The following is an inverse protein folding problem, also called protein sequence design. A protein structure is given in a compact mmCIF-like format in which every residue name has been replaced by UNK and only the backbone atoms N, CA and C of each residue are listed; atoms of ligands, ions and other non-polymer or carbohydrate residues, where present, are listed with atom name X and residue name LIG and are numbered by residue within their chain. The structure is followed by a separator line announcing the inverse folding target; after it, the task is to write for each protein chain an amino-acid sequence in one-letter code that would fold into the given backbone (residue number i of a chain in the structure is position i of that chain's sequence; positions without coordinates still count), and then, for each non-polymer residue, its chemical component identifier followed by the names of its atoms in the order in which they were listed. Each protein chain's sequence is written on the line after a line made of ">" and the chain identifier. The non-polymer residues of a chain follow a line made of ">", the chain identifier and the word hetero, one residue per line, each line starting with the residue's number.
data_IF_064997198275
#
_entry.id   IF_064997198275
#
_cell.length_a   1.000
_cell.length_b   1.000
_cell.length_c   1.000
_cell.angle_alpha   90.00
_cell.angle_beta   90.00
_cell.angle_gamma   90.00
#
_symmetry.space_group_name_H-M   'P 1'
#
loop_
_entity.id
_entity.type
_entity.pdbx_description
1 polymer ?
#
# COMPACT_ATOMS: atom_id res chain seq x y z
N UNK A 1 -0.84 37.40 20.60
CA UNK A 1 -1.23 37.26 18.86
C UNK A 1 0.19 36.08 18.94
N UNK A 2 -0.12 34.91 18.75
CA UNK A 2 0.69 33.39 18.75
C UNK A 2 0.39 33.14 17.41
N UNK A 3 1.49 33.39 16.11
CA UNK A 3 1.09 33.00 14.86
C UNK A 3 1.50 31.94 14.86
N UNK A 4 0.82 30.73 14.64
CA UNK A 4 1.25 29.35 14.20
C UNK A 4 1.26 28.78 13.05
N UNK A 5 2.29 29.05 12.47
CA UNK A 5 2.98 28.17 11.35
C UNK A 5 2.85 27.09 11.17
N UNK A 6 1.80 26.50 10.79
CA UNK A 6 1.45 25.17 9.96
C UNK A 6 2.17 25.44 8.39
N UNK A 7 3.55 24.85 8.89
CA UNK A 7 4.42 24.09 7.22
C UNK A 7 3.54 22.71 7.41
N UNK A 8 2.13 22.65 6.30
CA UNK A 8 2.32 21.21 5.52
C UNK A 8 2.74 21.08 4.43
N UNK A 9 3.41 20.02 4.85
CA UNK A 9 4.22 19.41 3.46
C UNK A 9 3.15 18.97 2.19
N UNK A 10 3.42 19.82 1.29
CA UNK A 10 2.15 19.98 -0.10
C UNK A 10 2.18 18.58 -0.07
N UNK A 11 1.25 17.42 0.29
CA UNK A 11 0.46 16.48 -0.19
C UNK A 11 0.18 16.49 -1.48
N UNK A 12 1.19 15.91 -2.25
CA UNK A 12 0.53 15.65 -3.56
C UNK A 12 -0.89 15.99 -4.63
N UNK A 13 -1.35 17.09 -4.83
CA UNK A 13 -2.30 17.92 -5.11
C UNK A 13 -3.25 17.24 -6.27
N UNK A 14 -2.80 16.01 -5.94
CA UNK A 14 -3.63 15.00 -7.52
C UNK A 14 -4.74 14.30 -7.32
N UNK A 15 -5.59 14.40 -6.17
CA UNK A 15 -7.00 13.72 -5.82
C UNK A 15 -7.85 14.59 -4.99
N UNK A 16 -8.27 15.82 -5.58
CA UNK A 16 -9.70 16.62 -5.02
C UNK A 16 -10.74 16.16 -5.36
N UNK A 17 -11.07 14.77 -4.98
CA UNK A 17 -12.41 14.44 -5.17
C UNK A 17 -12.21 13.45 -3.93
N UNK A 18 -11.78 14.13 -2.77
CA UNK A 18 -12.55 14.16 -1.46
C UNK A 18 -13.53 13.64 -1.05
N UNK A 19 -14.22 12.70 -0.82
CA UNK A 19 -15.70 12.38 -0.34
C UNK A 19 -16.27 12.13 0.86
N UNK A 20 -16.97 12.84 1.75
CA UNK A 20 -17.60 12.43 2.77
C UNK A 20 -17.93 11.14 3.14
N UNK A 21 -18.37 10.62 4.02
CA UNK A 21 -19.58 9.69 4.18
C UNK A 21 -20.50 10.24 4.77
N UNK A 22 -21.70 9.87 4.46
CA UNK A 22 -22.80 10.16 4.95
C UNK A 22 -23.04 9.90 6.42
N UNK A 23 -22.11 9.07 7.09
CA UNK A 23 -22.50 8.69 8.59
C UNK A 23 -20.76 8.68 8.72
N UNK A 24 -19.75 9.95 9.21
CA UNK A 24 -18.84 10.36 9.56
C UNK A 24 -18.84 9.55 11.18
N UNK A 25 -17.40 9.55 11.58
CA UNK A 25 -17.01 9.14 12.51
C UNK A 25 -15.80 10.14 12.98
N UNK A 26 -15.77 9.65 14.41
CA UNK A 26 -14.67 10.76 15.00
C UNK A 26 -13.74 10.48 16.19
N UNK A 27 -14.13 8.88 16.02
CA UNK A 27 -13.22 8.18 16.81
C UNK A 27 -12.97 6.46 16.22
N UNK A 28 -11.79 6.31 16.49
CA UNK A 28 -11.51 4.67 16.51
C UNK A 28 -12.65 3.86 16.56
N UNK A 29 -13.31 3.70 18.19
CA UNK A 29 -14.36 3.01 18.50
C UNK A 29 -15.63 3.01 17.62
N UNK A 30 -15.69 4.43 17.22
CA UNK A 30 -17.11 4.38 16.10
C UNK A 30 -16.62 4.04 14.89
N UNK A 31 -15.65 3.79 14.54
CA UNK A 31 -15.10 2.72 13.03
C UNK A 31 -14.72 1.68 13.27
N UNK A 32 -14.64 1.21 14.65
CA UNK A 32 -14.46 -0.21 14.69
C UNK A 32 -16.03 -0.72 15.19
N UNK A 33 -16.79 0.16 15.56
CA UNK A 33 -18.38 -0.37 15.89
C UNK A 33 -18.86 -0.40 14.28
N UNK A 34 -18.65 0.24 13.28
CA UNK A 34 -19.21 0.33 11.87
C UNK A 34 -18.85 -0.46 11.57
N UNK A 35 -17.47 -1.37 11.35
CA UNK A 35 -16.72 -2.00 10.66
C UNK A 35 -17.35 -3.81 11.26
N UNK A 36 -17.41 -3.63 12.40
CA UNK A 36 -17.79 -4.77 13.22
C UNK A 36 -19.92 -5.09 12.65
N UNK A 37 -20.22 -3.80 12.36
CA UNK A 37 -21.65 -3.90 12.09
C UNK A 37 -21.66 -4.30 10.24
N UNK A 38 -20.58 -4.03 9.60
CA UNK A 38 -20.41 -4.42 8.33
C UNK A 38 -19.99 -5.60 8.31
N UNK A 39 -19.13 -6.23 9.11
CA UNK A 39 -19.09 -7.83 9.38
C UNK A 39 -19.71 -8.86 9.27
N UNK A 40 -20.94 -8.23 10.42
CA UNK A 40 -22.12 -8.96 10.78
C UNK A 40 -23.25 -9.18 9.42
N UNK A 41 -23.02 -8.08 9.09
CA UNK A 41 -23.66 -7.94 7.56
C UNK A 41 -23.49 -8.79 6.16
N UNK A 42 -22.01 -9.30 6.04
CA UNK A 42 -21.28 -9.37 4.88
C UNK A 42 -20.34 -10.40 5.14
N UNK A 43 -20.03 -10.88 6.26
CA UNK A 43 -19.24 -11.76 6.32
C UNK A 43 -19.90 -13.34 5.91
N UNK A 44 -18.90 -14.24 5.20
CA UNK A 44 -19.04 -14.85 4.15
C UNK A 44 -19.87 -14.69 3.03
N UNK A 45 -20.12 -14.02 2.81
CA UNK A 45 -20.90 -13.17 1.43
C UNK A 45 -19.44 -13.62 0.23
N UNK A 46 -19.59 -14.33 -1.12
CA UNK A 46 -18.63 -14.36 -1.75
C UNK A 46 -18.67 -12.60 -2.62
N UNK A 47 -17.52 -12.75 -3.40
CA UNK A 47 -17.64 -11.52 -4.69
C UNK A 47 -18.88 -11.19 -5.10
N UNK A 48 -19.81 -12.64 -5.99
CA UNK A 48 -20.52 -12.19 -7.11
C UNK A 48 -21.71 -12.02 -6.42
N UNK A 49 -21.94 -12.40 -4.97
CA UNK A 49 -23.30 -11.69 -3.90
C UNK A 49 -23.33 -10.16 -3.67
N UNK A 50 -22.05 -10.21 -3.12
CA UNK A 50 -21.43 -8.77 -2.45
C UNK A 50 -21.72 -7.78 -3.90
N UNK A 51 -21.26 -7.99 -5.35
CA UNK A 51 -20.96 -7.53 -6.24
C UNK A 51 -22.88 -7.35 -6.69
N UNK A 52 -23.79 -8.11 -6.16
CA UNK A 52 -25.39 -7.98 -6.96
C UNK A 52 -26.04 -7.44 -5.80
N UNK A 53 -25.51 -7.35 -4.30
CA UNK A 53 -26.10 -7.05 -2.87
C UNK A 53 -26.10 -5.21 -2.91
N UNK A 54 -24.63 -4.88 -3.39
CA UNK A 54 -24.03 -3.63 -3.52
C UNK A 54 -24.18 -2.77 -4.79
N UNK A 55 -24.99 -3.13 -5.93
CA UNK A 55 -25.27 -2.78 -7.04
C UNK A 55 -24.14 -2.25 -7.54
N UNK A 56 -22.75 -3.29 -8.00
CA UNK A 56 -21.29 -2.92 -8.57
C UNK A 56 -21.23 -3.68 -10.49
N UNK A 57 -21.25 -2.52 -11.08
CA UNK A 57 -21.12 -3.53 -12.64
C UNK A 57 -19.73 -4.56 -12.38
N UNK A 58 -20.05 -5.44 -13.99
CA UNK A 58 -19.08 -6.41 -14.04
C UNK A 58 -17.82 -5.63 -14.24
N UNK A 59 -17.82 -4.74 -14.98
CA UNK A 59 -16.42 -4.47 -15.48
C UNK A 59 -15.86 -3.82 -14.17
N UNK A 60 -15.94 -3.68 -13.03
CA UNK A 60 -15.12 -3.39 -11.96
C UNK A 60 -13.69 -3.75 -12.20
N UNK A 61 -12.43 -2.85 -12.30
CA UNK A 61 -11.14 -3.77 -12.20
C UNK A 61 -10.74 -4.59 -10.75
N UNK A 62 -11.13 -3.67 -9.30
CA UNK A 62 -10.90 -3.81 -8.25
C UNK A 62 -11.98 -4.25 -7.73
N UNK A 63 -12.57 -5.75 -7.55
CA UNK A 63 -14.01 -5.73 -7.54
C UNK A 63 -13.98 -5.81 -5.67
N UNK A 64 -12.87 -6.23 -5.22
CA UNK A 64 -12.89 -6.10 -3.61
C UNK A 64 -12.85 -4.82 -2.67
N UNK A 65 -12.37 -4.12 -3.31
CA UNK A 65 -11.93 -2.62 -2.98
C UNK A 65 -13.05 -1.33 -3.43
N UNK A 66 -13.83 -1.97 -4.17
CA UNK A 66 -14.99 -1.48 -4.38
C UNK A 66 -16.36 -2.19 -3.57
N UNK A 67 -16.32 -2.86 -3.28
CA UNK A 67 -17.13 -3.75 -2.32
C UNK A 67 -17.08 -3.02 -1.47
N UNK A 68 -16.09 -3.08 -0.28
CA UNK A 68 -15.67 -2.22 0.55
C UNK A 68 -16.16 -0.69 1.01
N UNK A 69 -16.14 0.30 -0.43
CA UNK A 69 -16.00 1.28 -0.57
C UNK A 69 -17.81 1.62 -0.67
N UNK A 70 -18.36 0.43 -1.06
CA UNK A 70 -19.84 0.29 -1.20
C UNK A 70 -20.52 -0.12 -0.05
N UNK A 71 -20.01 -0.56 0.65
CA UNK A 71 -19.93 -1.05 2.20
C UNK A 71 -20.45 0.18 2.54
N UNK A 72 -19.19 1.08 2.76
CA UNK A 72 -19.41 2.19 3.68
C UNK A 72 -20.54 3.29 3.29
N UNK A 73 -21.29 2.63 2.07
CA UNK A 73 -22.00 3.78 1.74
C UNK A 73 -21.67 4.97 0.91
N UNK A 74 -20.54 4.75 0.08
CA UNK A 74 -20.07 5.82 -0.88
C UNK A 74 -19.93 5.39 -2.43
N UNK A 75 -19.45 6.08 -2.78
CA UNK A 75 -19.40 5.67 -4.54
C UNK A 75 -17.96 6.18 -5.24
N UNK A 76 -16.71 6.37 -3.99
CA UNK A 76 -15.57 6.71 -5.02
C UNK A 76 -14.25 5.83 -5.56
N UNK A 77 -13.81 6.10 -6.50
CA UNK A 77 -12.74 5.08 -7.09
C UNK A 77 -11.84 4.39 -6.45
N UNK A 78 -11.31 5.12 -5.17
CA UNK A 78 -10.38 4.41 -3.90
C UNK A 78 -11.17 4.60 -2.50
N UNK A 79 -9.95 3.51 -2.23
CA UNK A 79 -10.53 3.98 -0.59
C UNK A 79 -10.03 5.04 0.43
N UNK A 80 -8.69 5.28 -0.34
CA UNK A 80 -8.00 6.51 0.09
C UNK A 80 -8.55 8.08 -0.36
N UNK A 81 -10.00 8.29 -0.81
CA UNK A 81 -10.81 9.27 -1.50
C UNK A 81 -11.34 9.19 -0.13
N UNK A 82 -11.89 8.66 0.86
CA UNK A 82 -12.67 8.64 1.87
C UNK A 82 -11.87 9.47 2.73
N UNK A 83 -12.56 10.94 2.80
CA UNK A 83 -12.47 12.10 3.56
C UNK A 83 -11.99 11.66 5.08
N UNK A 84 -12.83 10.92 5.86
CA UNK A 84 -13.01 10.32 6.97
C UNK A 84 -12.04 9.56 6.93
N UNK A 85 -11.16 8.77 6.41
CA UNK A 85 -10.15 8.15 6.37
C UNK A 85 -8.87 8.52 6.70
N UNK A 86 -8.69 9.99 5.80
CA UNK A 86 -7.40 10.85 5.85
C UNK A 86 -7.54 11.32 7.33
N UNK A 87 -8.47 11.94 7.68
CA UNK A 87 -8.59 13.02 9.04
C UNK A 87 -8.22 11.98 10.19
N UNK A 88 -8.81 11.10 9.51
CA UNK A 88 -8.22 9.83 10.93
C UNK A 88 -6.84 9.13 11.57
N UNK A 89 -6.07 9.73 10.05
CA UNK A 89 -4.79 8.90 9.73
C UNK A 89 -5.12 7.21 9.64
N UNK A 90 -5.87 7.16 8.34
CA UNK A 90 -6.30 5.61 8.32
C UNK A 90 -5.96 5.35 6.39
N UNK A 91 -5.16 4.42 6.31
CA UNK A 91 -4.69 3.36 4.92
C UNK A 91 -5.34 2.43 5.11
N UNK A 92 -6.92 2.60 4.47
CA UNK A 92 -7.09 1.72 3.97
C UNK A 92 -6.58 0.39 2.90
N UNK A 93 -6.70 -0.87 2.78
CA UNK A 93 -5.74 -1.68 2.34
C UNK A 93 -6.35 -2.81 1.99
N UNK A 94 -7.58 -2.80 1.10
CA UNK A 94 -7.89 -4.70 1.08
C UNK A 94 -7.15 -5.64 0.95
N UNK A 95 -7.14 -6.77 1.52
CA UNK A 95 -6.17 -8.00 1.72
C UNK A 95 -7.04 -9.31 1.58
N UNK A 96 -6.16 -9.77 0.17
CA UNK A 96 -6.75 -11.29 0.35
C UNK A 96 -5.64 -11.84 0.65
N UNK A 97 -5.98 -13.37 1.42
CA UNK A 97 -5.43 -14.48 2.09
C UNK A 97 -5.84 -15.62 1.38
N UNK A 98 -5.33 -16.45 2.20
CA UNK A 98 -5.55 -17.56 1.66
C UNK A 98 -6.28 -18.33 2.78
N UNK A 99 -7.32 -19.93 2.83
CA UNK A 99 -7.69 -20.22 3.92
C UNK A 99 -6.66 -20.61 4.90
N UNK A 100 -5.21 -21.17 4.59
CA UNK A 100 -4.38 -21.52 5.51
C UNK A 100 -3.79 -19.97 5.98
N UNK A 101 -4.93 -18.64 5.25
CA UNK A 101 -3.67 -17.41 6.43
C UNK A 101 -2.48 -17.05 5.66
N UNK A 102 -2.42 -17.18 4.14
CA UNK A 102 -0.90 -17.32 3.78
C UNK A 102 -1.22 -15.66 2.66
N UNK A 103 -0.40 -14.84 2.52
CA UNK A 103 -0.88 -14.12 0.69
C UNK A 103 0.38 -14.02 0.03
N UNK A 104 0.05 -13.68 -1.31
CA UNK A 104 1.52 -14.10 -2.48
C UNK A 104 1.67 -12.83 -2.35
N UNK A 105 0.83 -11.60 -2.84
CA UNK A 105 1.23 -10.23 -2.86
C UNK A 105 1.43 -9.46 -1.98
N UNK A 106 2.86 -8.43 -2.03
CA UNK A 106 2.85 -7.67 -1.57
C UNK A 106 2.16 -6.16 -1.56
N UNK A 107 2.16 -5.40 -0.27
CA UNK A 107 1.17 -4.51 0.01
C UNK A 107 2.40 -3.23 -0.48
N UNK A 108 1.53 -2.65 -1.63
CA UNK A 108 2.30 -0.95 -1.77
C UNK A 108 1.74 -0.04 -0.84
N UNK A 109 2.53 0.73 -0.32
CA UNK A 109 2.44 1.63 0.77
C UNK A 109 2.69 3.19 0.05
N UNK A 110 3.71 4.13 0.81
CA UNK A 110 3.98 5.00 -0.11
C UNK A 110 4.77 5.22 -1.08
N UNK A 111 4.72 6.56 -1.58
CA UNK A 111 5.84 6.98 -2.71
C UNK A 111 6.88 7.57 -2.05
N UNK A 112 8.14 7.64 -2.87
CA UNK A 112 9.55 7.88 -2.41
C UNK A 112 9.43 9.53 -3.16
N UNK A 113 9.52 9.94 -2.26
CA UNK A 113 10.33 11.40 -2.99
C UNK A 113 12.13 11.29 -2.53
N UNK A 114 12.61 11.48 -3.74
CA UNK A 114 13.75 11.54 -3.81
C UNK A 114 14.80 12.67 -3.63
N UNK A 115 13.68 14.05 -3.72
CA UNK A 115 14.01 15.43 -3.44
C UNK A 115 14.35 14.92 -1.90
N UNK A 116 13.41 14.81 -0.84
CA UNK A 116 13.94 14.84 0.70
C UNK A 116 14.76 13.81 0.79
N UNK A 117 15.12 13.05 0.10
CA UNK A 117 16.25 11.93 0.18
C UNK A 117 17.51 11.60 -0.13
N UNK A 118 17.73 13.41 -1.30
CA UNK A 118 19.22 13.74 -1.39
C UNK A 118 19.88 14.32 -0.55
N UNK A 119 18.63 15.16 0.57
CA UNK A 119 19.25 15.58 1.60
C UNK A 119 20.08 15.26 2.13
N UNK A 120 21.54 15.40 2.59
CA UNK A 120 22.38 14.85 3.37
C UNK A 120 22.51 14.65 4.98
N UNK A 121 21.66 15.93 5.50
CA UNK A 121 21.55 16.27 6.86
C UNK A 121 19.84 16.11 7.09
N UNK A 122 19.39 15.17 6.77
CA UNK A 122 17.77 14.77 7.10
C UNK A 122 17.80 13.67 7.93
N UNK A 123 17.02 13.82 8.79
CA UNK A 123 17.20 12.44 9.84
C UNK A 123 16.24 11.59 9.90
N UNK A 124 16.55 10.43 10.44
CA UNK A 124 15.08 9.52 9.95
C UNK A 124 13.59 9.66 10.53
N UNK A 125 13.91 10.18 11.66
CA UNK A 125 12.95 10.64 12.61
C UNK A 125 12.25 11.92 12.24
N UNK A 126 12.42 12.72 11.27
CA UNK A 126 12.61 13.85 10.67
C UNK A 126 11.45 13.49 9.25
N UNK A 127 11.83 12.58 8.80
CA UNK A 127 11.47 11.93 7.78
C UNK A 127 10.00 11.96 7.00
N UNK A 128 9.40 12.32 6.11
CA UNK A 128 8.32 11.97 5.44
C UNK A 128 7.52 10.54 5.68
N UNK A 129 8.78 9.37 5.61
CA UNK A 129 8.17 7.99 6.17
C UNK A 129 8.24 8.26 7.38
N UNK A 130 9.20 8.21 8.45
CA UNK A 130 9.19 7.95 10.19
C UNK A 130 7.74 8.64 10.17
N UNK A 131 7.08 9.63 9.61
CA UNK A 131 5.61 10.21 9.88
C UNK A 131 4.66 9.56 9.22
N UNK A 132 5.01 8.45 8.27
CA UNK A 132 4.00 8.04 7.35
C UNK A 132 3.58 6.72 8.43
N UNK A 133 4.70 6.12 8.95
CA UNK A 133 5.21 4.96 9.75
C UNK A 133 4.08 5.35 11.01
N UNK A 134 4.62 6.06 11.60
CA UNK A 134 3.75 6.27 12.72
C UNK A 134 2.90 7.07 12.95
N UNK A 135 2.25 7.86 12.18
CA UNK A 135 0.72 8.74 12.41
C UNK A 135 0.09 7.19 11.92
N UNK A 136 -0.04 6.75 11.18
CA UNK A 136 -1.25 5.91 10.25
C UNK A 136 -1.78 4.86 11.25
N UNK A 137 -2.72 4.37 11.04
CA UNK A 137 -3.46 2.91 11.19
C UNK A 137 -3.62 2.65 10.12
N UNK A 138 -3.57 1.27 10.03
CA UNK A 138 -4.11 0.33 8.55
C UNK A 138 -5.34 -0.17 8.80
N UNK A 139 -6.70 -0.10 8.59
CA UNK A 139 -7.55 -0.95 8.15
C UNK A 139 -7.14 -1.54 7.09
N UNK A 140 -8.06 -2.98 7.21
CA UNK A 140 -7.67 -3.90 6.58
C UNK A 140 -9.01 -5.22 6.34
N UNK A 141 -9.90 -4.55 4.93
CA UNK A 141 -10.83 -5.51 5.06
C UNK A 141 -9.99 -6.39 4.54
N UNK A 142 -10.63 -7.92 4.90
CA UNK A 142 -9.78 -9.08 4.56
C UNK A 142 -10.77 -9.68 3.61
N UNK A 143 -10.25 -10.68 2.72
CA UNK A 143 -11.39 -11.41 1.64
C UNK A 143 -10.31 -12.58 1.59
N UNK A 144 -10.85 -13.89 1.83
CA UNK A 144 -10.30 -15.20 1.49
C UNK A 144 -10.46 -15.77 0.33
N UNK A 145 -9.48 -16.19 -0.72
CA UNK A 145 -9.73 -17.04 -2.03
C UNK A 145 -9.11 -18.40 -1.54
N UNK A 146 -11.07 -19.12 -1.50
CA UNK A 146 -10.52 -20.26 -1.46
C UNK A 146 -10.17 -21.49 -3.10
N UNK A 147 -9.96 -20.60 -3.77
CA UNK A 147 -9.70 -20.75 -5.13
C UNK A 147 -9.21 -19.52 -6.19
N UNK A 148 -7.80 -20.06 -5.98
CA UNK A 148 -7.08 -19.23 -7.10
C UNK A 148 -7.10 -19.05 -8.59
N UNK A 149 -7.94 -20.18 -9.09
CA UNK A 149 -8.30 -19.98 -10.29
C UNK A 149 -10.01 -19.94 -10.55
N UNK A 150 -10.54 -19.06 -9.38
CA UNK A 150 -12.00 -19.08 -9.50
C UNK A 150 -12.06 -17.92 -8.64
N UNK A 151 -11.86 -16.82 -8.85
CA UNK A 151 -11.95 -15.32 -8.03
C UNK A 151 -13.37 -15.45 -7.74
N UNK A 152 -14.58 -16.30 -8.14
CA UNK A 152 -15.55 -16.04 -7.75
C UNK A 152 -16.16 -16.85 -6.48
N UNK A 153 -14.99 -17.53 -5.99
CA UNK A 153 -15.25 -18.41 -4.55
C UNK A 153 -14.41 -17.38 -3.48
N UNK A 154 -13.69 -16.04 -3.62
CA UNK A 154 -13.68 -15.49 -3.01
C UNK A 154 -14.58 -14.60 -1.92
N UNK A 155 -14.25 -14.75 -0.37
CA UNK A 155 -15.32 -14.63 0.12
C UNK A 155 -15.16 -13.27 1.55
N UNK A 156 -15.78 -12.78 1.56
CA UNK A 156 -15.30 -11.46 2.58
C UNK A 156 -15.53 -11.97 4.46
N UNK A 157 -13.99 -11.80 4.98
CA UNK A 157 -14.27 -12.48 6.77
C UNK A 157 -14.29 -11.11 7.46
N UNK A 158 -14.58 -9.87 6.86
CA UNK A 158 -14.32 -8.65 8.12
C UNK A 158 -13.09 -7.97 7.73
N UNK A 159 -13.09 -7.32 9.06
CA UNK A 159 -11.93 -5.71 9.34
C UNK A 159 -11.07 -6.26 10.11
N UNK A 160 -9.81 -5.94 9.96
CA UNK A 160 -8.91 -5.90 11.14
C UNK A 160 -8.11 -4.74 10.89
N UNK A 161 -7.52 -3.74 12.30
CA UNK A 161 -6.84 -3.01 11.90
C UNK A 161 -5.80 -3.35 13.19
N UNK A 162 -4.42 -2.33 12.73
CA UNK A 162 -3.60 -2.24 13.28
C UNK A 162 -2.69 -0.76 12.70
N UNK A 163 -1.66 -0.87 13.82
CA UNK A 163 -0.41 0.12 13.55
C UNK A 163 1.13 -0.67 13.64
N UNK A 164 2.07 0.37 12.87
CA UNK A 164 3.25 -0.47 13.37
C UNK A 164 3.77 -0.61 14.95
N UNK A 165 4.22 -1.22 15.25
CA UNK A 165 4.90 -0.74 16.43
C UNK A 165 6.45 -0.05 16.27
N UNK A 166 6.72 0.69 16.91
CA UNK A 166 8.22 0.94 17.38
C UNK A 166 9.47 0.23 16.74
N UNK A 167 9.21 -0.96 17.37
CA UNK A 167 10.35 -1.92 17.15
C UNK A 167 10.23 -2.39 15.52
N UNK A 168 9.40 -2.53 14.88
CA UNK A 168 9.39 -2.60 13.54
C UNK A 168 9.51 -1.32 12.65
N UNK A 169 9.63 -0.31 13.08
CA UNK A 169 9.75 1.57 12.92
C UNK A 169 11.38 1.17 12.65
N UNK A 170 11.73 1.00 13.80
CA UNK A 170 13.37 1.15 14.03
C UNK A 170 14.00 0.01 13.26
N UNK A 171 13.91 -1.03 13.07
CA UNK A 171 14.43 -1.91 13.01
C UNK A 171 14.52 -2.50 11.45
N UNK A 172 13.03 -2.35 10.62
CA UNK A 172 12.78 -2.87 9.24
C UNK A 172 12.95 -1.22 8.17
N UNK A 173 12.24 -0.52 8.54
CA UNK A 173 11.70 0.40 8.32
C UNK A 173 13.19 1.88 7.95
N UNK A 174 13.27 1.92 9.00
CA UNK A 174 14.83 2.79 9.23
C UNK A 174 15.66 2.19 8.58
N UNK A 175 16.40 0.50 8.62
CA UNK A 175 16.77 -0.13 7.56
C UNK A 175 17.29 0.03 6.53
N UNK A 176 15.54 -0.04 6.05
CA UNK A 176 15.71 0.06 4.30
C UNK A 176 15.46 1.83 4.11
N UNK A 177 15.38 2.51 4.45
CA UNK A 177 15.46 3.90 4.58
C UNK A 177 16.94 4.60 4.26
N UNK A 178 17.88 4.09 5.60
CA UNK A 178 19.48 4.49 5.70
C UNK A 178 20.37 3.57 4.28
N UNK A 179 19.59 2.13 3.81
CA UNK A 179 20.56 1.28 3.02
C UNK A 179 20.22 2.11 2.00
N UNK A 180 18.83 2.90 2.02
CA UNK A 180 18.57 3.28 0.09
C UNK A 180 19.28 4.53 -0.13
N UNK A 181 19.37 5.57 1.04
CA UNK A 181 20.16 6.77 1.34
C UNK A 181 21.40 6.60 1.16
N UNK A 182 21.87 5.45 1.32
CA UNK A 182 23.48 5.44 1.53
C UNK A 182 24.05 5.04 0.05
N UNK A 183 23.04 4.38 -0.68
CA UNK A 183 23.33 3.91 -2.06
C UNK A 183 23.41 5.28 -3.34
N UNK A 184 22.30 5.99 -2.98
CA UNK A 184 21.93 7.51 -3.35
C UNK A 184 23.45 8.32 -3.02
N UNK A 185 23.87 8.35 -2.04
CA UNK A 185 24.62 9.41 -1.30
C UNK A 185 26.10 9.35 -1.91
N UNK A 186 26.28 7.62 -1.64
CA UNK A 186 27.22 7.33 -2.28
C UNK A 186 27.53 7.12 -3.86
N UNK A 187 26.83 7.23 -4.36
CA UNK A 187 26.26 7.10 -5.92
C UNK A 187 26.95 5.69 -6.50
N UNK A 188 26.74 5.04 -5.74
CA UNK A 188 26.49 3.54 -6.00
C UNK A 188 25.25 2.88 -5.97
N UNK A 189 24.10 3.30 -6.27
CA UNK A 189 22.55 3.23 -7.02
C UNK A 189 23.42 2.39 -8.77
N UNK A 190 22.83 1.88 -9.27
CA UNK A 190 23.22 1.03 -10.26
C UNK A 190 21.44 0.37 -10.47
N UNK A 191 21.97 0.07 -11.88
CA UNK A 191 20.53 -0.49 -12.44
C UNK A 191 21.22 -2.04 -12.63
N UNK A 192 20.21 -2.93 -12.23
CA UNK A 192 20.56 -4.87 -12.11
C UNK A 192 19.52 -4.89 -13.22
N UNK A 193 20.37 -5.69 -14.06
CA UNK A 193 18.81 -6.68 -15.26
C UNK A 193 18.61 -7.94 -14.71
N UNK A 194 17.47 -8.45 -14.99
CA UNK A 194 16.62 -9.69 -15.02
C UNK A 194 17.52 -10.81 -16.12
N UNK A 195 18.20 -12.03 -15.79
CA UNK A 195 18.61 -12.95 -16.24
C UNK A 195 18.16 -13.63 -16.44
N UNK A 196 17.96 -14.43 -17.59
CA UNK A 196 17.20 -15.63 -18.13
C UNK A 196 18.25 -17.06 -17.66
N UNK A 197 18.11 -18.18 -17.44
CA UNK A 197 18.68 -19.47 -16.90
C UNK A 197 20.04 -19.53 -17.90
N UNK A 198 19.46 -19.11 -19.13
CA UNK A 198 20.92 -19.07 -20.40
C UNK A 198 21.92 -18.15 -20.29
N UNK A 199 21.62 -16.82 -19.03
CA UNK A 199 23.06 -15.85 -18.97
C UNK A 199 22.17 -14.92 -19.70
N UNK A 200 20.98 -14.53 -20.62
CA UNK A 200 20.85 -13.65 -21.40
C UNK A 200 19.97 -12.67 -20.81
N UNK A 201 19.88 -11.14 -20.79
CA UNK A 201 18.90 -10.38 -20.74
C UNK A 201 17.45 -10.60 -20.74
N UNK A 202 16.39 -11.04 -19.60
CA UNK A 202 15.16 -10.93 -20.29
C UNK A 202 14.54 -9.67 -20.63
N UNK A 203 13.45 -10.01 -21.22
CA UNK A 203 12.57 -8.84 -22.25
C UNK A 203 11.30 -9.12 -21.31
N UNK A 204 10.68 -8.15 -21.33
CA UNK A 204 9.55 -7.87 -20.26
C UNK A 204 8.43 -7.20 -22.17
N UNK A 205 7.32 -7.78 -21.91
CA UNK A 205 6.51 -7.93 -23.12
C UNK A 205 6.02 -6.16 -24.05
N UNK A 206 6.86 -5.41 -23.37
CA UNK A 206 6.84 -4.24 -23.82
C UNK A 206 8.58 -4.01 -24.91
N UNK A 207 9.05 -4.94 -24.97
CA UNK A 207 9.94 -5.10 -25.54
C UNK A 207 11.41 -4.59 -24.80
N UNK A 208 11.32 -4.26 -23.52
CA UNK A 208 12.44 -3.16 -22.65
C UNK A 208 12.97 -4.27 -21.95
N UNK A 209 14.44 -3.94 -21.96
CA UNK A 209 14.88 -5.56 -20.73
C UNK A 209 14.57 -4.75 -19.28
N UNK A 210 14.03 -6.38 -19.22
CA UNK A 210 13.68 -5.96 -17.44
C UNK A 210 15.09 -5.76 -16.25
N UNK A 211 14.48 -4.86 -15.54
CA UNK A 211 15.57 -4.37 -14.74
C UNK A 211 15.07 -3.62 -13.53
N UNK A 212 15.47 -3.57 -12.68
CA UNK A 212 15.36 -2.33 -11.33
C UNK A 212 16.69 -1.97 -10.65
N UNK A 213 16.50 -0.81 -9.69
CA UNK A 213 17.45 -0.37 -9.18
C UNK A 213 18.12 -1.51 -8.27
N UNK A 214 19.12 -1.19 -7.64
CA UNK A 214 19.67 -2.32 -6.95
C UNK A 214 18.84 -1.91 -5.52
N UNK A 215 18.16 -1.36 -5.06
CA UNK A 215 17.73 -0.73 -3.59
C UNK A 215 17.04 -2.18 -3.14
N UNK A 216 16.69 -1.87 -1.71
CA UNK A 216 16.62 -2.98 -0.98
C UNK A 216 15.44 -3.95 -1.22
N UNK A 217 15.72 -5.00 -1.58
CA UNK A 217 14.45 -6.26 -2.03
C UNK A 217 13.73 -7.17 -1.42
N UNK A 218 12.46 -7.32 -2.07
CA UNK A 218 12.19 -8.41 -1.05
C UNK A 218 12.39 -9.85 -0.82
N UNK A 219 13.55 -10.32 -0.92
CA UNK A 219 14.38 -11.36 -0.99
C UNK A 219 15.36 -11.00 0.97
N UNK A 220 15.38 -10.03 0.94
CA UNK A 220 15.87 -9.64 1.93
C UNK A 220 15.66 -8.66 3.34
N UNK A 221 14.46 -7.94 2.87
CA UNK A 221 13.71 -6.95 3.70
C UNK A 221 12.50 -6.87 3.53
N UNK A 222 11.70 -6.80 4.87
CA UNK A 222 10.74 -6.96 4.77
C UNK A 222 9.44 -5.57 4.22
N UNK A 223 10.16 -4.73 4.62
CA UNK A 223 9.90 -3.26 3.83
C UNK A 223 11.05 -3.15 2.35
N UNK A 224 10.34 -2.68 1.26
CA UNK A 224 11.28 -2.80 0.06
C UNK A 224 10.76 -1.73 -0.59
N UNK A 225 11.60 -1.66 -1.87
CA UNK A 225 11.52 -0.81 -2.91
C UNK A 225 10.80 -1.87 -4.37
N UNK A 226 9.91 -1.02 -4.71
CA UNK A 226 9.45 -1.73 -6.22
C UNK A 226 8.74 -0.13 -6.77
N UNK A 227 9.34 -0.26 -8.17
CA UNK A 227 8.61 0.70 -9.26
C UNK A 227 6.97 0.18 -9.06
N UNK A 228 6.15 1.38 -9.30
CA UNK A 228 4.61 1.66 -9.20
C UNK A 228 3.84 1.83 -10.52
N UNK A 229 4.59 1.03 -11.26
CA UNK A 229 3.44 1.31 -13.04
C UNK A 229 3.93 -0.24 -13.79
N UNK A 230 2.24 0.32 -14.43
CA UNK A 230 1.76 -1.45 -14.91
C UNK A 230 2.88 -2.40 -16.08
N UNK A 231 3.64 -0.80 -16.64
CA UNK A 231 4.54 -1.33 -17.68
C UNK A 231 5.87 -0.52 -17.55
N UNK A 232 7.34 -1.11 -18.04
CA UNK A 232 8.03 -0.47 -17.91
C UNK A 232 8.68 0.11 -19.14
N UNK A 233 8.38 1.26 -19.42
CA UNK A 233 8.93 2.09 -20.62
C UNK A 233 9.57 3.07 -20.47
N UNK A 234 10.47 3.33 -20.95
CA UNK A 234 10.95 5.00 -21.48
C UNK A 234 10.46 5.60 -20.72
N UNK A 235 8.84 5.99 -21.38
CA UNK A 235 7.89 6.96 -21.03
C UNK A 235 6.95 6.75 -19.59
N UNK A 236 7.29 6.24 -19.18
CA UNK A 236 6.83 5.91 -17.89
C UNK A 236 7.89 5.69 -16.58
N UNK A 237 8.93 5.70 -17.20
CA UNK A 237 10.45 5.97 -16.20
C UNK A 237 10.82 7.73 -15.93
N UNK A 238 9.93 8.25 -15.14
CA UNK A 238 9.89 9.54 -14.72
C UNK A 238 10.44 10.25 -13.97
N UNK A 239 11.05 9.38 -13.15
CA UNK A 239 11.97 9.56 -12.23
C UNK A 239 13.48 9.28 -12.46
N UNK A 240 14.67 10.06 -11.69
CA UNK A 240 15.58 9.80 -12.14
C UNK A 240 16.54 10.18 -11.35
N UNK A 241 17.55 9.18 -10.31
CA UNK A 241 18.39 9.43 -9.12
C UNK A 241 19.94 9.12 -9.63
N UNK A 242 21.06 10.08 -9.24
CA UNK A 242 22.25 9.18 -10.19
C UNK A 242 22.46 9.02 -11.10
N UNK A 243 21.52 9.67 -11.79
CA UNK A 243 21.68 9.18 -13.27
C UNK A 243 21.01 8.39 -14.03
N UNK A 244 20.29 7.16 -12.93
CA UNK A 244 19.27 6.19 -13.60
C UNK A 244 18.49 6.51 -13.44
N UNK A 245 17.27 6.54 -14.71
CA UNK A 245 16.32 6.37 -15.28
C UNK A 245 15.40 5.54 -14.43
N UNK A 246 13.99 5.12 -13.58
CA UNK A 246 13.60 4.66 -13.05
C UNK A 246 11.72 5.09 -12.88
N UNK A 247 11.31 3.46 -12.90
CA UNK A 247 9.75 3.98 -12.68
C UNK A 247 9.43 4.29 -11.62
N UNK A 248 8.77 5.16 -10.85
CA UNK A 248 8.20 5.79 -9.60
C UNK A 248 8.52 4.84 -8.82
N UNK A 249 9.11 4.85 -7.42
CA UNK A 249 9.76 3.96 -6.60
C UNK A 249 8.54 3.95 -5.28
N UNK A 250 8.22 3.19 -4.65
CA UNK A 250 6.96 2.87 -3.63
C UNK A 250 7.81 1.85 -2.55
N UNK A 251 7.27 1.85 -1.27
CA UNK A 251 7.68 1.09 0.03
C UNK A 251 6.52 0.17 -0.52
N UNK A 252 6.86 -0.87 -0.20
CA UNK A 252 6.00 -2.26 -0.36
C UNK A 252 6.34 -3.07 1.14
N UNK A 253 5.19 -3.48 1.57
CA UNK A 253 5.06 -4.00 2.43
C UNK A 253 5.21 -6.00 2.28
N UNK A 254 6.26 -6.76 2.74
CA UNK A 254 6.17 -8.68 2.35
C UNK A 254 5.17 -9.05 1.88
N UNK A 255 3.98 -9.62 1.66
CA UNK A 255 2.93 -10.24 1.43
C UNK A 255 2.75 -10.78 2.58
N UNK A 256 4.10 -12.12 2.99
CA UNK A 256 3.87 -12.85 3.69
C UNK A 256 4.44 -12.32 5.28
N UNK A 257 5.36 -11.38 5.59
CA UNK A 257 4.92 -10.46 6.75
C UNK A 257 3.50 -10.20 7.21
N UNK A 258 2.93 -9.09 6.30
CA UNK A 258 1.43 -8.81 6.92
C UNK A 258 0.71 -9.93 7.12
N UNK A 259 0.78 -11.22 5.98
CA UNK A 259 -0.33 -12.40 6.39
C UNK A 259 0.16 -12.72 7.84
N UNK A 260 1.26 -12.93 8.15
CA UNK A 260 1.76 -13.39 9.49
C UNK A 260 1.04 -12.56 10.54
N UNK A 261 1.37 -11.25 10.50
CA UNK A 261 0.89 -10.11 11.21
C UNK A 261 -0.75 -10.07 11.27
N UNK A 262 -1.56 -10.65 10.16
CA UNK A 262 -2.41 -10.02 10.69
C UNK A 262 -3.37 -11.21 11.36
N UNK A 263 -2.76 -12.30 11.45
CA UNK A 263 -3.08 -13.54 11.95
C UNK A 263 -3.20 -13.25 13.58
N UNK A 264 -1.96 -12.42 14.02
CA UNK A 264 -1.64 -12.39 15.62
C UNK A 264 -3.07 -11.59 15.92
N UNK A 265 -3.73 -10.31 15.04
CA UNK A 265 -4.75 -9.71 15.24
C UNK A 265 -6.21 -10.19 15.15
N UNK A 266 -7.13 -9.89 15.87
CA UNK A 266 -8.61 -9.99 16.51
C UNK A 266 -9.41 -9.57 14.81
N UNK A 267 -10.33 -9.88 14.19
CA UNK A 267 -11.38 -9.63 14.00
C UNK A 267 -12.02 -8.28 14.60
N UNK A 268 -12.42 -7.22 14.07
CA UNK A 268 -13.22 -6.35 14.98
C UNK A 268 -14.67 -6.45 14.55
#
# INVERSE_FOLDING_TARGET
>A
EIGSGLVGSEMCIRDRNEIVLKESFSSFAQLDARCHALTLKYKGKTLPELREMLGIDAKVKDISAKCVIRMFGTDCNRLNQISDFNKAGIIAKTITITPQGGRTEDMKLKHIDFEEWADRDADFEDSDVYDYFCEHSFLCPIFCEYDSKDPSKTVFEGFKRFAFDEEFIENEVRRTWEDSRNLIHRNELEWEYVYDKKGNKRMNNSGSYMGAPNFPKCSEYKVFFRGGANVSTEKTRTESVNGIRMLPQFFWLKGSYIAKKLQEIPYI
#
